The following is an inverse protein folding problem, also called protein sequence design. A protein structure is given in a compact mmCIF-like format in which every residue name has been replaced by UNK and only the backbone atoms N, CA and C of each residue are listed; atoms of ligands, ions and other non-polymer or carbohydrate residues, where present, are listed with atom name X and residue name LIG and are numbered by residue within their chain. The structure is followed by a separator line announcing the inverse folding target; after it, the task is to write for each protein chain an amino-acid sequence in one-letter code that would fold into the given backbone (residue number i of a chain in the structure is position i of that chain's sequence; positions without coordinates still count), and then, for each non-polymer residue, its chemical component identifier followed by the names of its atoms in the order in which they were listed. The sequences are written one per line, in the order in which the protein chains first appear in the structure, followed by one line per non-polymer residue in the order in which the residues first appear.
data_IF_106722137428
#
_entry.id   IF_106722137428
#
_cell.length_a   1.000
_cell.length_b   1.000
_cell.length_c   1.000
_cell.angle_alpha   90.00
_cell.angle_beta   90.00
_cell.angle_gamma   90.00
#
_symmetry.space_group_name_H-M   'P 1'
#
loop_
_entity.id
_entity.type
_entity.pdbx_description
1 polymer ?
#
# COMPACT_ATOMS: atom_id res chain seq x y z
N UNK A 1 -40.24 26.17 -54.54
CA UNK A 1 -39.31 27.11 -53.97
C UNK A 1 -40.10 26.82 -52.48
N UNK A 2 -39.76 26.43 -51.27
CA UNK A 2 -39.55 26.46 -50.46
C UNK A 2 -39.65 24.91 -49.33
N UNK A 3 -38.62 25.28 -48.50
CA UNK A 3 -38.52 24.19 -47.40
C UNK A 3 -37.68 23.24 -47.63
N UNK A 4 -36.47 23.12 -47.37
CA UNK A 4 -35.63 21.71 -47.01
C UNK A 4 -34.71 22.53 -45.72
N UNK A 5 -34.85 22.81 -45.11
CA UNK A 5 -33.94 23.07 -43.22
C UNK A 5 -33.99 21.92 -42.74
N UNK A 6 -33.15 20.92 -43.02
CA UNK A 6 -32.70 19.37 -42.92
C UNK A 6 -31.96 19.59 -41.64
N UNK A 7 -32.30 19.66 -40.87
CA UNK A 7 -31.11 19.47 -39.52
C UNK A 7 -29.98 19.52 -39.38
N UNK A 8 -29.30 20.15 -38.70
CA UNK A 8 -27.73 20.36 -38.07
C UNK A 8 -28.53 19.85 -36.78
N UNK A 9 -28.46 18.20 -36.81
CA UNK A 9 -28.16 17.56 -35.46
C UNK A 9 -26.56 18.00 -34.83
N UNK A 10 -26.77 18.76 -33.55
CA UNK A 10 -25.33 18.89 -32.62
C UNK A 10 -25.12 17.73 -32.43
N UNK A 11 -24.22 16.60 -33.13
CA UNK A 11 -23.75 15.53 -32.71
C UNK A 11 -23.50 15.73 -31.61
N UNK A 12 -24.15 15.35 -30.10
CA UNK A 12 -23.71 15.50 -28.83
C UNK A 12 -22.82 14.34 -28.25
N UNK A 13 -21.48 14.95 -28.73
CA UNK A 13 -20.16 13.96 -28.78
C UNK A 13 -20.83 13.23 -26.83
N UNK A 14 -20.89 11.84 -26.92
CA UNK A 14 -20.56 11.32 -26.11
C UNK A 14 -19.96 11.29 -24.47
N UNK A 15 -20.12 11.65 -23.28
CA UNK A 15 -19.09 11.89 -22.55
C UNK A 15 -18.14 10.69 -22.60
N UNK A 16 -16.66 11.18 -22.93
CA UNK A 16 -15.88 10.04 -22.90
C UNK A 16 -15.49 9.04 -22.56
N UNK A 17 -16.03 7.61 -22.61
CA UNK A 17 -16.06 6.62 -22.19
C UNK A 17 -14.66 6.87 -21.22
N UNK A 18 -14.83 6.90 -19.96
CA UNK A 18 -13.86 6.66 -18.97
C UNK A 18 -12.77 5.37 -19.22
N UNK A 19 -12.14 5.69 -19.92
CA UNK A 19 -11.29 3.69 -19.79
C UNK A 19 -10.26 3.90 -18.44
N UNK A 20 -11.24 2.76 -18.07
CA UNK A 20 -10.65 1.68 -16.60
C UNK A 20 -9.28 0.72 -17.57
N UNK A 21 -8.41 1.20 -16.47
CA UNK A 21 -7.40 0.39 -16.40
C UNK A 21 -7.11 -0.91 -16.13
N UNK A 22 -7.41 -1.73 -17.16
CA UNK A 22 -7.29 -3.45 -16.81
C UNK A 22 -6.42 -3.72 -16.33
N UNK A 23 -5.02 -3.79 -16.46
CA UNK A 23 -4.35 -4.44 -16.15
C UNK A 23 -3.75 -4.03 -14.62
N UNK A 24 -4.52 -2.78 -14.23
CA UNK A 24 -4.93 -2.72 -12.33
C UNK A 24 -5.63 -3.44 -11.97
N UNK A 25 -7.18 -3.42 -12.43
CA UNK A 25 -7.75 -3.76 -11.95
C UNK A 25 -7.73 -5.57 -12.32
N UNK A 26 -6.65 -6.17 -13.21
CA UNK A 26 -5.93 -7.82 -12.81
C UNK A 26 -5.27 -7.71 -11.77
N UNK A 27 -4.24 -6.88 -11.82
CA UNK A 27 -2.93 -7.05 -10.64
C UNK A 27 -4.04 -7.13 -9.66
N UNK A 28 -4.92 -6.24 -9.09
CA UNK A 28 -5.75 -6.18 -7.88
C UNK A 28 -6.23 -7.55 -7.82
N UNK A 29 -6.91 -8.01 -8.86
CA UNK A 29 -7.71 -9.37 -8.84
C UNK A 29 -6.93 -10.31 -8.60
N UNK A 30 -5.58 -10.60 -9.13
CA UNK A 30 -4.37 -11.47 -8.79
C UNK A 30 -3.71 -11.59 -6.79
N UNK A 31 -4.02 -10.21 -6.78
CA UNK A 31 -3.06 -10.08 -5.44
C UNK A 31 -4.54 -10.66 -4.52
N UNK A 32 -6.18 -10.57 -4.79
CA UNK A 32 -6.82 -11.11 -3.97
C UNK A 32 -7.10 -12.37 -3.73
N UNK A 33 -6.50 -12.99 -5.24
CA UNK A 33 -6.72 -14.59 -5.16
C UNK A 33 -5.19 -14.81 -4.31
N UNK A 34 -4.33 -14.46 -4.65
CA UNK A 34 -3.00 -14.74 -3.80
C UNK A 34 -3.44 -14.31 -2.69
N UNK A 35 -4.05 -13.57 -1.80
CA UNK A 35 -4.00 -13.31 -0.71
C UNK A 35 -5.01 -14.59 0.24
N UNK A 36 -6.14 -14.74 -0.58
CA UNK A 36 -6.94 -16.12 -0.43
C UNK A 36 -6.31 -17.49 0.13
N UNK A 37 -5.56 -17.68 -1.45
CA UNK A 37 -4.37 -18.61 -1.55
C UNK A 37 -3.50 -18.77 0.19
N UNK A 38 -2.85 -17.81 -0.10
CA UNK A 38 -1.57 -17.62 1.61
C UNK A 38 -2.83 -17.98 2.43
N UNK A 39 -4.28 -17.43 2.65
CA UNK A 39 -4.49 -17.55 4.24
C UNK A 39 -5.04 -18.70 4.35
N UNK A 40 -5.18 -19.49 3.06
CA UNK A 40 -6.18 -21.07 3.44
C UNK A 40 -4.84 -22.55 2.86
N UNK A 41 -3.89 -21.66 3.37
CA UNK A 41 -2.65 -22.82 2.36
C UNK A 41 -2.47 -23.90 3.64
N UNK A 42 -3.09 -24.28 4.46
CA UNK A 42 -3.17 -24.81 5.64
C UNK A 42 -1.96 -24.77 6.67
N UNK A 43 -1.07 -23.85 7.07
CA UNK A 43 -0.83 -23.63 8.31
C UNK A 43 0.52 -24.27 7.46
N UNK A 44 0.76 -25.06 8.98
CA UNK A 44 2.47 -25.92 8.86
C UNK A 44 2.74 -26.85 7.89
N UNK A 45 1.58 -27.56 7.13
CA UNK A 45 1.69 -28.32 5.92
C UNK A 45 1.32 -27.81 4.61
N UNK A 46 1.29 -26.21 4.47
CA UNK A 46 1.73 -25.57 3.43
C UNK A 46 3.06 -25.72 2.62
N UNK A 47 2.52 -26.18 1.63
CA UNK A 47 3.81 -25.55 0.61
C UNK A 47 4.87 -24.32 1.03
N UNK A 48 6.11 -24.89 0.88
CA UNK A 48 7.41 -23.79 1.34
C UNK A 48 6.91 -22.64 0.50
N UNK A 49 6.61 -22.05 -0.97
CA UNK A 49 6.41 -20.89 -1.24
C UNK A 49 5.29 -20.13 -0.71
N UNK A 50 4.18 -20.84 0.21
CA UNK A 50 3.20 -20.23 0.57
C UNK A 50 3.42 -19.80 1.99
N UNK A 51 4.74 -20.48 2.44
CA UNK A 51 4.89 -19.68 3.97
C UNK A 51 5.81 -18.55 4.01
N UNK A 52 5.45 -17.88 4.89
CA UNK A 52 5.98 -16.58 4.90
C UNK A 52 7.45 -16.74 5.58
N UNK A 53 8.57 -15.89 5.77
CA UNK A 53 9.69 -15.97 5.83
C UNK A 53 9.51 -15.21 7.55
N UNK A 54 10.79 -16.33 8.35
CA UNK A 54 10.18 -16.32 9.21
C UNK A 54 10.59 -14.54 10.12
N UNK A 55 12.05 -14.09 9.89
CA UNK A 55 11.97 -12.84 10.36
C UNK A 55 12.81 -12.04 8.99
N UNK A 56 13.87 -12.51 8.63
CA UNK A 56 14.28 -11.89 6.80
C UNK A 56 14.36 -12.97 6.11
N UNK A 57 13.92 -12.16 4.90
CA UNK A 57 13.74 -12.68 3.67
C UNK A 57 12.51 -11.86 2.90
N UNK A 58 12.66 -12.73 1.73
CA UNK A 58 11.07 -12.75 1.31
C UNK A 58 10.73 -13.69 0.53
N UNK A 59 9.23 -14.38 0.66
CA UNK A 59 8.61 -14.99 -0.10
C UNK A 59 7.50 -15.08 -0.86
N UNK A 60 6.57 -15.79 -1.97
CA UNK A 60 5.80 -14.84 -2.46
C UNK A 60 4.70 -14.60 -1.91
N UNK A 61 4.57 -15.23 -0.66
CA UNK A 61 3.32 -14.68 0.03
C UNK A 61 3.24 -13.70 0.90
N UNK A 62 4.88 -13.52 1.36
CA UNK A 62 4.91 -11.67 1.50
C UNK A 62 4.57 -11.26 0.38
N UNK A 63 4.52 -11.15 -0.63
CA UNK A 63 4.24 -10.08 -1.86
C UNK A 63 3.20 -9.65 -1.41
N UNK A 64 1.90 -10.06 -1.02
CA UNK A 64 0.25 -9.66 -1.10
C UNK A 64 0.12 -8.33 -0.78
N UNK A 65 0.44 -8.14 0.75
CA UNK A 65 0.30 -6.55 1.21
C UNK A 65 0.89 -5.53 0.50
N UNK A 66 1.75 -5.57 0.25
CA UNK A 66 2.67 -4.70 -0.22
C UNK A 66 2.32 -4.30 -1.55
N UNK A 67 2.09 -5.27 -2.49
CA UNK A 67 0.92 -4.55 -3.59
C UNK A 67 -0.26 -4.22 -3.31
N UNK A 68 -1.03 -4.62 -2.38
CA UNK A 68 -2.27 -3.88 -1.98
C UNK A 68 -1.82 -2.17 -1.63
N UNK A 69 -0.75 -2.17 -1.04
CA UNK A 69 -0.41 -0.22 -0.67
C UNK A 69 0.36 0.46 -2.17
N UNK A 70 0.99 -0.80 -3.06
CA UNK A 70 1.43 -0.04 -3.98
C UNK A 70 0.27 -0.13 -5.26
N UNK A 71 -0.90 -0.59 -5.07
CA UNK A 71 -1.88 -0.44 -6.17
C UNK A 71 -3.21 0.57 -5.20
N UNK A 72 -3.00 0.74 -4.19
CA UNK A 72 -3.82 1.57 -3.21
C UNK A 72 -3.18 3.17 -3.88
N UNK A 73 -1.52 2.99 -3.87
CA UNK A 73 -0.74 4.03 -4.35
C UNK A 73 -1.35 5.20 -5.64
N UNK A 74 -0.90 3.75 -6.91
CA UNK A 74 -1.60 4.13 -7.81
C UNK A 74 -3.08 4.70 -8.01
N UNK A 75 -3.84 4.05 -7.44
CA UNK A 75 -5.54 4.16 -7.20
C UNK A 75 -5.63 5.77 -6.72
N UNK A 76 -5.12 5.98 -5.55
CA UNK A 76 -4.83 7.25 -5.53
C UNK A 76 -4.98 8.64 -6.39
N UNK A 77 -3.60 8.23 -7.28
CA UNK A 77 -3.67 9.18 -8.19
C UNK A 77 -4.56 9.06 -9.18
N UNK A 78 -5.21 8.41 -9.23
CA UNK A 78 -5.86 8.31 -10.28
C UNK A 78 -7.54 8.91 -10.08
N UNK A 79 -7.64 8.93 -8.92
CA UNK A 79 -8.82 9.18 -8.34
C UNK A 79 -8.82 10.53 -7.73
N UNK A 80 -7.66 11.24 -7.48
CA UNK A 80 -7.83 12.85 -7.20
C UNK A 80 -7.56 13.77 -8.43
N UNK A 81 -6.85 12.56 -9.33
CA UNK A 81 -6.99 13.36 -10.52
C UNK A 81 -8.15 13.46 -11.01
N UNK A 82 -8.95 12.79 -11.07
CA UNK A 82 -10.29 13.22 -11.44
C UNK A 82 -11.09 14.39 -11.00
N UNK A 83 -10.57 15.27 -10.01
CA UNK A 83 -10.99 16.45 -9.14
C UNK A 83 -9.68 17.40 -9.49
N UNK A 84 -8.83 17.34 -10.46
CA UNK A 84 -7.58 18.01 -10.91
C UNK A 84 -6.58 18.56 -9.16
N UNK A 85 -6.70 17.30 -8.47
CA UNK A 85 -5.88 17.81 -7.38
C UNK A 85 -6.78 19.37 -5.95
N UNK A 86 -7.65 19.95 -6.93
CA UNK A 86 -8.06 20.67 -6.01
C UNK A 86 -8.46 20.33 -4.72
N UNK A 87 -8.34 21.36 -4.18
CA UNK A 87 -8.52 21.05 -2.53
C UNK A 87 -10.31 21.57 -2.39
N UNK A 88 -11.29 20.63 -2.44
CA UNK A 88 -12.36 20.99 -2.19
C UNK A 88 -13.22 20.40 -0.60
N UNK A 89 -13.94 20.94 0.07
CA UNK A 89 -14.51 20.19 0.75
C UNK A 89 -14.97 18.88 0.53
N UNK A 90 -15.62 18.57 -0.39
CA UNK A 90 -16.15 17.51 -1.45
C UNK A 90 -15.10 16.37 -1.41
N UNK A 91 -13.66 16.92 -1.72
CA UNK A 91 -12.82 15.70 -1.51
C UNK A 91 -12.40 15.44 -0.36
N UNK A 92 -11.89 16.50 0.68
CA UNK A 92 -11.84 16.41 1.80
C UNK A 92 -12.55 15.13 2.52
N UNK A 93 -14.48 15.43 2.54
CA UNK A 93 -14.73 14.60 3.34
C UNK A 93 -14.85 13.11 2.84
N UNK A 94 -14.95 13.37 1.51
CA UNK A 94 -14.55 11.74 0.41
C UNK A 94 -13.68 11.21 0.81
N UNK A 95 -12.59 11.58 0.94
CA UNK A 95 -10.85 11.43 1.82
C UNK A 95 -11.37 10.66 3.05
N UNK A 96 -11.38 11.55 3.87
CA UNK A 96 -11.56 11.11 5.21
C UNK A 96 -13.21 10.18 5.46
N UNK A 97 -14.66 10.22 5.11
CA UNK A 97 -15.12 9.34 5.35
C UNK A 97 -14.77 7.59 4.70
N UNK A 98 -14.06 7.84 3.52
CA UNK A 98 -13.30 6.32 3.49
C UNK A 98 -12.31 5.48 4.45
N UNK A 99 -11.70 6.99 4.58
CA UNK A 99 -10.16 7.10 5.75
C UNK A 99 -11.18 5.61 7.07
N UNK A 100 -12.11 6.17 7.34
CA UNK A 100 -12.99 6.22 8.74
C UNK A 100 -13.72 4.62 8.52
N UNK A 101 -14.59 4.63 7.09
CA UNK A 101 -14.69 3.72 7.10
C UNK A 101 -13.83 2.44 7.11
N UNK A 102 -12.81 2.49 6.10
CA UNK A 102 -12.06 0.96 6.08
C UNK A 102 -11.59 1.06 7.86
N UNK A 103 -11.40 2.02 8.38
CA UNK A 103 -10.97 2.19 9.93
C UNK A 103 -11.75 0.80 10.68
N UNK A 104 -13.26 1.12 10.75
CA UNK A 104 -14.22 1.16 11.33
C UNK A 104 -14.15 -1.01 10.59
N UNK A 105 -14.32 -0.96 9.47
CA UNK A 105 -14.53 -2.36 9.18
C UNK A 105 -13.43 -3.09 9.58
N UNK A 106 -12.50 -2.45 9.82
CA UNK A 106 -10.98 -3.21 10.47
C UNK A 106 -11.23 -3.72 11.88
N UNK A 107 -11.49 -2.89 12.55
CA UNK A 107 -11.88 -3.23 14.02
C UNK A 107 -13.13 -3.95 14.05
N UNK A 108 -14.36 -3.64 13.22
CA UNK A 108 -15.44 -4.33 13.31
C UNK A 108 -15.28 -6.14 13.29
N UNK A 109 -14.21 -6.22 12.23
CA UNK A 109 -13.62 -7.46 12.10
C UNK A 109 -13.05 -8.40 12.73
N UNK A 110 -12.14 -7.53 13.50
CA UNK A 110 -11.17 -7.96 15.02
C UNK A 110 -12.14 -8.22 15.95
N UNK A 111 -13.05 -7.41 15.99
CA UNK A 111 -14.43 -7.51 17.21
C UNK A 111 -14.99 -8.67 16.97
N UNK A 112 -15.48 -9.12 15.41
CA UNK A 112 -16.35 -10.21 15.11
C UNK A 112 -15.73 -11.51 15.34
N UNK A 113 -14.14 -11.24 14.84
CA UNK A 113 -13.42 -12.54 15.57
C UNK A 113 -13.75 -13.27 16.86
N UNK A 114 -13.62 -12.69 17.92
CA UNK A 114 -13.39 -12.34 19.15
C UNK A 114 -15.26 -12.85 19.44
N UNK A 115 -15.67 -12.41 19.16
CA UNK A 115 -17.47 -12.17 19.13
C UNK A 115 -17.87 -13.93 18.51
N UNK A 116 -17.05 -14.64 17.44
CA UNK A 116 -17.50 -15.94 16.80
C UNK A 116 -16.26 -17.23 18.27
N UNK A 117 -15.59 -16.61 18.64
CA UNK A 117 -14.61 -17.16 20.08
C UNK A 117 -15.22 -17.55 21.29
N UNK A 118 -16.74 -16.17 21.80
CA UNK A 118 -17.61 -16.49 22.72
C UNK A 118 -17.23 -14.73 23.35
N UNK A 119 -16.41 -14.21 23.80
CA UNK A 119 -16.26 -13.22 23.96
C UNK A 119 -17.41 -11.87 23.20
N UNK A 120 -18.23 -11.41 23.69
CA UNK A 120 -19.04 -10.22 23.27
C UNK A 120 -18.47 -9.07 23.11
N UNK A 121 -17.34 -8.53 24.60
CA UNK A 121 -16.49 -7.64 24.95
C UNK A 121 -15.17 -7.56 24.73
N UNK A 122 -14.81 -8.34 23.86
CA UNK A 122 -12.99 -8.39 23.59
C UNK A 122 -12.45 -6.89 23.76
N UNK A 123 -13.02 -5.68 24.73
CA UNK A 123 -12.51 -4.73 24.29
C UNK A 123 -10.70 -4.43 24.87
N UNK A 124 -10.60 -5.43 25.60
CA UNK A 124 -9.23 -5.60 26.49
C UNK A 124 -8.57 -6.12 25.31
N UNK A 125 -8.71 -7.27 24.19
CA UNK A 125 -7.79 -7.74 23.61
C UNK A 125 -7.89 -7.22 21.93
N UNK A 126 -8.44 -6.24 21.88
CA UNK A 126 -9.05 -5.86 20.27
C UNK A 126 -7.89 -5.59 19.76
N UNK A 127 -7.28 -6.15 18.67
CA UNK A 127 -5.97 -5.64 18.02
C UNK A 127 -6.12 -4.29 17.59
N UNK A 128 -5.43 -2.90 17.86
CA UNK A 128 -5.84 -1.80 17.29
C UNK A 128 -4.66 -1.78 15.96
N UNK A 129 -3.57 -1.63 15.92
CA UNK A 129 -2.53 -1.73 14.39
C UNK A 129 -2.94 -3.10 13.99
N UNK A 130 -3.52 -2.99 13.04
CA UNK A 130 -3.90 -4.06 12.15
C UNK A 130 -4.28 -3.89 10.05
N UNK A 131 -3.84 -4.54 9.74
CA UNK A 131 -3.53 -4.36 8.18
C UNK A 131 -4.57 -3.43 7.35
N UNK A 132 -5.81 -3.36 7.87
CA UNK A 132 -6.84 -2.04 6.98
C UNK A 132 -6.70 -1.41 7.97
N UNK A 133 -6.25 -0.93 8.80
CA UNK A 133 -6.11 0.25 9.53
C UNK A 133 -5.02 0.94 9.08
N UNK A 134 -3.65 0.03 8.86
CA UNK A 134 -2.43 0.63 7.90
C UNK A 134 -2.84 0.91 6.68
N UNK A 135 -3.22 0.72 5.56
CA UNK A 135 -4.02 0.76 4.71
C UNK A 135 -4.77 2.14 4.53
N UNK A 136 -5.79 2.67 5.24
CA UNK A 136 -6.08 3.62 5.74
C UNK A 136 -5.76 4.69 6.21
N UNK A 137 -4.37 4.87 7.00
CA UNK A 137 -3.31 5.51 7.07
C UNK A 137 -2.49 6.00 6.13
N UNK A 138 -2.36 5.16 5.27
CA UNK A 138 -1.16 5.16 4.12
C UNK A 138 -2.23 6.10 2.98
N UNK A 139 -3.38 5.65 3.00
CA UNK A 139 -4.42 6.61 2.10
C UNK A 139 -4.75 8.08 2.23
N UNK A 140 -4.96 8.41 3.45
CA UNK A 140 -5.45 9.33 4.27
C UNK A 140 -3.83 10.24 4.15
N UNK A 141 -2.90 9.50 4.85
CA UNK A 141 -1.47 10.29 4.18
C UNK A 141 -0.92 11.02 3.27
N UNK A 142 -1.17 10.12 2.12
CA UNK A 142 -1.06 10.23 0.50
C UNK A 142 -1.72 10.76 0.14
N UNK A 143 -3.70 11.08 0.00
CA UNK A 143 -3.97 11.49 -0.39
C UNK A 143 -3.75 13.06 0.23
N UNK A 144 -4.15 13.68 1.36
CA UNK A 144 -3.54 14.88 1.51
C UNK A 144 -1.99 15.94 1.26
N UNK A 145 -1.26 14.41 1.52
CA UNK A 145 0.20 14.95 0.82
C UNK A 145 0.30 15.48 -0.88
N UNK A 146 -0.96 14.68 -1.58
CA UNK A 146 -1.00 14.92 -3.35
C UNK A 146 -1.82 15.85 -3.07
N UNK A 147 -2.56 16.90 -2.63
CA UNK A 147 -3.38 18.06 -2.34
C UNK A 147 -2.83 18.75 -1.88
N UNK A 148 -1.66 19.04 -1.31
CA UNK A 148 -1.12 19.88 -0.13
C UNK A 148 -0.04 20.15 -0.92
N UNK A 149 0.70 19.45 -1.87
CA UNK A 149 2.33 19.59 -1.64
C UNK A 149 2.22 18.98 -3.62
N UNK A 150 3.44 19.81 -3.97
CA UNK A 150 3.56 19.66 -5.35
C UNK A 150 4.01 17.95 -6.04
N UNK A 151 2.65 17.50 -6.84
CA UNK A 151 3.92 16.00 -6.78
C UNK A 151 5.24 15.81 -7.31
N UNK A 152 6.16 16.73 -7.67
CA UNK A 152 7.41 16.82 -7.92
C UNK A 152 8.19 16.40 -6.94
N UNK A 153 7.77 16.80 -5.54
CA UNK A 153 8.49 16.64 -4.29
C UNK A 153 7.93 15.40 -3.76
N UNK A 154 7.20 14.74 -4.11
CA UNK A 154 6.93 13.29 -4.05
C UNK A 154 8.07 12.39 -3.72
N UNK A 155 8.61 12.25 -5.03
CA UNK A 155 10.10 11.28 -4.74
C UNK A 155 10.92 11.56 -3.61
N UNK A 156 11.13 12.88 -4.07
CA UNK A 156 12.27 13.40 -2.60
C UNK A 156 11.57 13.11 -1.05
N UNK A 157 10.00 13.26 -1.00
CA UNK A 157 9.53 12.46 0.41
C UNK A 157 9.82 11.35 0.86
N UNK A 158 9.48 10.46 -0.68
CA UNK A 158 9.87 9.09 -0.29
C UNK A 158 11.20 8.98 -0.20
N UNK A 159 12.51 9.58 -0.48
CA UNK A 159 13.57 8.90 -0.28
C UNK A 159 13.77 9.88 1.34
N UNK A 160 13.38 10.49 1.67
CA UNK A 160 13.26 11.32 3.17
C UNK A 160 12.61 10.34 4.04
N UNK A 161 11.64 9.72 3.89
CA UNK A 161 11.26 8.96 4.61
C UNK A 161 11.83 7.43 4.97
N UNK A 162 12.80 6.86 3.96
CA UNK A 162 13.18 5.45 3.76
C UNK A 162 14.47 5.99 4.37
N UNK A 163 15.61 7.16 4.08
CA UNK A 163 16.55 7.53 5.03
C UNK A 163 16.27 7.62 6.37
N UNK A 164 15.05 8.59 7.07
CA UNK A 164 14.79 8.92 7.98
C UNK A 164 14.61 7.88 8.58
N UNK A 165 13.80 6.83 7.92
CA UNK A 165 13.14 5.42 9.00
C UNK A 165 14.45 4.01 8.90
N UNK A 166 15.23 4.14 7.95
CA UNK A 166 16.35 3.80 8.58
C UNK A 166 17.34 3.63 9.02
N UNK A 167 17.53 5.46 9.52
CA UNK A 167 18.18 5.91 10.71
C UNK A 167 17.55 5.51 11.88
N UNK A 168 16.22 5.33 12.20
CA UNK A 168 15.75 4.90 13.28
C UNK A 168 15.58 3.45 13.32
N UNK A 169 15.73 2.60 12.79
CA UNK A 169 16.33 1.75 12.64
C UNK A 169 17.53 1.20 13.40
N UNK A 170 18.57 1.49 12.68
CA UNK A 170 19.94 1.84 12.78
C UNK A 170 20.22 1.80 13.92
N UNK A 171 19.72 2.91 14.76
CA UNK A 171 20.01 3.45 15.96
C UNK A 171 19.21 2.65 16.82
N UNK A 172 18.37 2.14 16.82
CA UNK A 172 17.33 1.50 17.51
C UNK A 172 17.14 0.03 17.72
N UNK A 173 17.88 -0.80 17.42
CA UNK A 173 18.02 -2.06 17.16
C UNK A 173 17.44 -2.64 16.41
N UNK A 174 16.60 -2.50 15.08
CA UNK A 174 14.85 -2.50 14.18
C UNK A 174 15.13 -3.56 13.95
N UNK A 175 16.34 -4.14 13.74
CA UNK A 175 16.32 -5.84 13.00
C UNK A 175 16.56 -6.60 14.27
N UNK A 176 17.00 -6.36 15.21
CA UNK A 176 16.44 -7.26 16.36
C UNK A 176 15.23 -8.13 16.14
N UNK A 177 14.90 -9.17 16.42
CA UNK A 177 14.02 -10.04 17.05
C UNK A 177 13.02 -10.30 18.22
N UNK A 178 13.05 -9.27 18.52
CA UNK A 178 13.10 -8.93 20.38
C UNK A 178 12.65 -7.61 20.46
N UNK A 179 12.19 -7.78 22.24
CA UNK A 179 11.39 -6.67 22.28
C UNK A 179 12.45 -5.75 22.98
N UNK A 180 14.04 -5.77 22.52
CA UNK A 180 14.73 -4.42 22.71
C UNK A 180 14.81 -3.67 21.33
N UNK A 181 13.68 -3.95 20.21
CA UNK A 181 13.67 -3.61 18.94
C UNK A 181 12.81 -1.67 19.28
N UNK A 182 13.29 -1.30 18.95
CA UNK A 182 12.84 0.19 18.56
C UNK A 182 11.37 0.26 18.49
N UNK A 183 10.59 -0.71 17.31
CA UNK A 183 8.85 -0.95 17.05
C UNK A 183 8.22 -1.33 18.22
N UNK A 184 9.30 -2.22 19.27
CA UNK A 184 8.16 -2.86 19.83
C UNK A 184 8.25 -2.25 21.24
N UNK A 185 9.28 -1.24 21.40
CA UNK A 185 9.29 -0.51 22.54
C UNK A 185 8.17 0.85 22.53
N UNK A 186 8.04 1.38 20.92
CA UNK A 186 6.88 2.23 20.91
C UNK A 186 5.52 1.86 20.67
N UNK A 187 5.54 0.27 19.95
CA UNK A 187 4.18 0.48 19.84
C UNK A 187 3.84 -0.32 21.51
N UNK A 188 4.12 -0.88 22.17
CA UNK A 188 4.15 -1.19 23.16
C UNK A 188 3.99 -0.01 24.27
N UNK A 189 4.34 0.97 24.39
CA UNK A 189 3.92 2.58 24.56
C UNK A 189 2.79 2.83 24.27
N UNK A 190 2.52 3.10 23.10
CA UNK A 190 1.93 3.70 22.40
C UNK A 190 0.37 2.92 22.71
N UNK A 191 0.32 1.61 22.26
CA UNK A 191 -1.11 0.49 22.27
C UNK A 191 -1.04 -0.07 23.41
N UNK A 192 -0.24 -0.47 24.05
CA UNK A 192 -0.26 -1.27 25.50
C UNK A 192 -0.03 -3.05 24.41
N UNK A 193 -0.10 -3.51 25.14
CA UNK A 193 0.62 -5.25 24.92
C UNK A 193 -0.13 -5.91 24.21
N UNK A 194 -1.78 -5.91 25.32
CA UNK A 194 -2.74 -6.36 25.06
C UNK A 194 -3.52 -5.99 23.60
N UNK A 195 -2.86 -4.94 22.93
CA UNK A 195 -3.46 -4.39 21.64
C UNK A 195 -2.83 -5.18 20.54
N UNK A 196 -1.52 -5.37 20.89
CA UNK A 196 -0.79 -5.72 19.88
C UNK A 196 -0.66 -7.22 19.42
N UNK A 197 0.11 -7.45 18.09
CA UNK A 197 0.05 -9.00 17.40
C UNK A 197 0.94 -9.51 18.46
N UNK A 198 0.19 -10.60 18.67
CA UNK A 198 0.54 -11.62 20.28
C UNK A 198 1.53 -12.78 19.62
N UNK A 199 1.58 -12.82 18.31
CA UNK A 199 2.63 -13.96 17.23
C UNK A 199 3.61 -13.82 16.91
N UNK A 200 4.35 -12.54 17.72
CA UNK A 200 5.31 -12.17 17.13
C UNK A 200 5.95 -11.17 17.84
N UNK A 201 7.34 -10.86 18.90
CA UNK A 201 7.27 -10.21 19.74
C UNK A 201 7.38 -8.29 19.14
N UNK A 202 7.26 -8.11 18.12
CA UNK A 202 7.17 -7.04 17.20
C UNK A 202 5.78 -7.15 16.56
N UNK A 203 4.82 -5.58 16.63
CA UNK A 203 3.86 -5.91 15.74
C UNK A 203 4.11 -5.24 14.06
N UNK A 204 4.10 -6.13 12.68
CA UNK A 204 4.12 -5.84 11.95
C UNK A 204 3.54 -4.89 10.96
N UNK A 205 1.67 -4.28 11.98
CA UNK A 205 1.68 -3.06 11.44
C UNK A 205 1.36 -2.14 12.31
N UNK A 206 2.38 -1.95 13.00
CA UNK A 206 2.66 -1.30 13.85
C UNK A 206 3.14 0.03 13.38
N UNK A 207 2.84 1.21 14.72
CA UNK A 207 2.79 2.81 14.05
C UNK A 207 3.79 3.45 13.18
N UNK A 208 5.59 2.76 13.97
CA UNK A 208 6.85 3.53 13.89
C UNK A 208 6.71 2.81 11.93
N UNK A 209 6.42 1.79 11.75
CA UNK A 209 6.91 0.88 10.57
C UNK A 209 5.49 1.59 9.95
N UNK A 210 4.61 1.99 10.11
CA UNK A 210 3.53 3.07 9.10
C UNK A 210 4.90 4.24 8.30
N UNK A 211 5.55 4.66 8.70
CA UNK A 211 6.61 5.57 8.06
C UNK A 211 7.20 4.82 6.65
N UNK A 212 7.71 3.71 6.60
CA UNK A 212 7.79 3.05 5.60
C UNK A 212 6.81 2.14 5.05
N UNK A 213 5.98 1.91 5.45
CA UNK A 213 4.53 2.07 4.40
C UNK A 213 3.79 3.27 3.36
N UNK A 214 4.50 4.39 4.02
CA UNK A 214 3.55 5.78 3.45
C UNK A 214 4.13 6.12 2.28
N UNK A 215 5.95 5.50 2.51
CA UNK A 215 6.74 5.87 1.50
C UNK A 215 6.73 4.47 0.41
N UNK A 216 6.31 3.67 0.69
CA UNK A 216 5.72 2.35 -0.36
C UNK A 216 4.85 2.72 -0.59
N UNK A 217 3.46 3.66 -0.69
CA UNK A 217 2.64 3.86 -0.78
C UNK A 217 2.91 5.44 -2.04
N UNK A 218 3.76 5.82 -1.45
CA UNK A 218 4.13 6.89 -2.59
C UNK A 218 4.75 6.95 -3.96
N UNK A 219 5.85 5.05 -3.53
CA UNK A 219 6.30 5.14 -5.34
C UNK A 219 5.26 4.56 -6.04
N UNK A 220 3.59 3.57 -5.31
CA UNK A 220 3.01 3.55 -6.00
C UNK A 220 2.27 4.81 -6.50
N UNK A 221 2.27 5.85 -5.94
CA UNK A 221 1.72 6.88 -6.49
C UNK A 221 2.44 7.95 -7.93
N UNK A 222 3.47 7.79 -7.54
CA UNK A 222 4.67 8.36 -8.08
C UNK A 222 4.13 7.17 -9.52
N UNK A 223 4.21 6.05 -9.94
CA UNK A 223 4.17 5.12 -11.08
C UNK A 223 2.77 5.80 -11.65
N UNK A 224 1.58 5.76 -10.71
CA UNK A 224 0.58 6.27 -10.73
C UNK A 224 0.25 7.59 -11.92
N UNK A 225 1.39 8.55 -11.61
CA UNK A 225 1.57 9.47 -12.25
C UNK A 225 2.25 9.50 -13.48
N UNK A 226 3.14 8.60 -13.80
CA UNK A 226 3.34 8.28 -14.84
C UNK A 226 2.48 7.73 -15.56
N UNK A 227 1.87 7.07 -15.41
CA UNK A 227 0.47 6.21 -16.28
C UNK A 227 -0.18 6.74 -16.68
N UNK A 228 -0.57 7.69 -16.22
CA UNK A 228 -1.34 8.88 -16.79
C UNK A 228 -1.23 9.88 -17.40
N UNK A 229 0.20 10.60 -17.27
CA UNK A 229 0.94 11.49 -17.71
C UNK A 229 1.56 11.29 -19.38
N UNK A 230 1.33 9.57 -19.13
CA UNK A 230 2.24 9.09 -20.65
C UNK A 230 1.38 8.76 -21.30
N UNK A 231 1.34 9.46 -22.89
CA UNK A 231 0.17 9.16 -24.10
C UNK A 231 0.58 7.48 -24.69
N UNK A 232 2.07 7.36 -25.21
CA UNK A 232 2.11 5.93 -25.62
C UNK A 232 2.37 4.56 -24.27
N UNK A 233 1.49 3.99 -25.03
CA UNK A 233 1.86 2.86 -23.72
C UNK A 233 3.02 1.82 -23.68
N UNK A 234 3.66 2.16 -24.64
CA UNK A 234 5.26 1.35 -25.03
C UNK A 234 5.88 2.04 -23.43
N UNK A 235 5.54 3.60 -24.03
CA UNK A 235 6.85 4.33 -22.92
C UNK A 235 5.73 4.39 -21.27
N UNK A 236 5.12 3.65 -20.85
CA UNK A 236 4.39 3.18 -20.00
C UNK A 236 4.79 2.21 -19.05
N UNK A 237 5.12 1.13 -20.29
CA UNK A 237 5.26 -0.33 -20.05
C UNK A 237 7.23 -0.47 -19.61
N UNK A 238 8.09 0.66 -20.64
CA UNK A 238 9.34 0.57 -20.50
C UNK A 238 9.67 1.29 -18.98
N UNK A 239 8.60 2.64 -18.60
CA UNK A 239 9.59 2.92 -17.43
C UNK A 239 8.66 2.30 -15.95
N UNK A 240 7.76 1.37 -16.48
CA UNK A 240 7.18 1.04 -15.26
C UNK A 240 8.33 -0.57 -14.86
N UNK A 241 8.60 -1.02 -16.30
CA UNK A 241 9.50 -1.92 -15.81
C UNK A 241 10.83 -1.80 -15.57
N UNK A 242 11.97 -0.68 -16.18
CA UNK A 242 13.08 0.13 -15.81
C UNK A 242 12.93 0.17 -14.33
N UNK A 243 11.66 1.17 -14.19
CA UNK A 243 11.68 1.46 -12.50
C UNK A 243 11.86 0.42 -11.49
N UNK A 244 11.12 -0.59 -11.79
CA UNK A 244 11.16 -1.72 -11.29
C UNK A 244 12.47 -2.66 -11.16
N UNK A 245 12.60 -2.90 -12.17
CA UNK A 245 14.07 -3.28 -12.25
C UNK A 245 15.19 -2.75 -11.38
N UNK A 246 15.24 -1.02 -11.44
CA UNK A 246 16.01 -0.04 -10.65
C UNK A 246 15.56 -0.68 -8.99
N UNK A 247 14.48 -0.37 -8.58
CA UNK A 247 14.40 -0.79 -7.48
C UNK A 247 14.62 -2.31 -6.89
N UNK A 248 14.33 -2.76 -7.18
CA UNK A 248 14.77 -4.41 -7.17
C UNK A 248 16.21 -4.60 -7.04
N UNK A 249 16.86 -4.33 -8.12
CA UNK A 249 18.72 -3.99 -7.95
C UNK A 249 19.11 -3.25 -6.87
N UNK A 250 18.43 -2.09 -6.46
CA UNK A 250 18.92 -0.77 -5.36
C UNK A 250 18.14 -1.89 -4.20
N UNK A 251 17.26 -2.65 -3.94
CA UNK A 251 16.65 -3.41 -3.19
C UNK A 251 17.70 -4.46 -2.80
N UNK A 252 17.57 -5.36 -3.67
CA UNK A 252 18.86 -5.89 -2.82
C UNK A 252 20.55 -5.92 -2.90
N UNK A 253 21.40 -4.98 -3.62
CA UNK A 253 22.09 -4.17 -3.53
C UNK A 253 22.75 -3.93 -1.59
N UNK A 254 21.17 -3.10 -1.42
CA UNK A 254 20.92 -2.87 0.01
C UNK A 254 21.05 -4.32 0.91
N UNK A 255 20.41 -5.14 0.67
CA UNK A 255 20.14 -6.05 1.20
C UNK A 255 21.32 -6.90 2.38
N UNK A 256 22.30 -6.71 1.78
CA UNK A 256 23.74 -7.42 2.32
C UNK A 256 23.72 -6.28 3.72
N UNK A 257 23.53 -5.02 4.06
CA UNK A 257 23.46 -3.93 5.01
C UNK A 257 22.13 -3.99 5.53
N UNK A 258 21.33 -4.13 4.98
CA UNK A 258 19.71 -4.30 5.49
C UNK A 258 18.81 -5.38 5.09
N UNK A 259 18.77 -6.06 5.74
CA UNK A 259 18.08 -7.06 5.71
C UNK A 259 16.77 -7.17 5.05
N UNK A 260 16.21 -7.57 4.21
CA UNK A 260 14.78 -7.61 3.92
C UNK A 260 14.03 -8.41 4.50
N UNK A 261 13.16 -7.50 5.39
CA UNK A 261 12.42 -7.83 6.75
C UNK A 261 10.93 -7.23 6.36
N UNK A 262 9.80 -8.20 5.94
CA UNK A 262 8.31 -7.75 6.21
C UNK A 262 7.81 -6.96 7.57
N UNK A 263 8.45 -7.43 8.85
CA UNK A 263 7.73 -7.41 10.13
C UNK A 263 8.16 -6.32 10.60
N UNK A 264 9.34 -5.81 10.18
CA UNK A 264 9.83 -4.11 10.34
C UNK A 264 8.88 -3.46 9.13
N UNK A 265 8.90 -3.40 8.09
CA UNK A 265 8.87 -2.82 6.79
C UNK A 265 9.78 -2.20 6.32
N UNK A 266 10.89 -2.92 6.37
CA UNK A 266 12.35 -2.28 6.23
C UNK A 266 12.33 -1.44 4.41
N UNK A 267 13.56 -0.98 4.73
CA UNK A 267 13.53 -0.32 3.12
C UNK A 267 13.80 -1.07 2.25
N UNK A 268 14.55 -1.70 2.44
CA UNK A 268 15.20 -2.75 1.46
C UNK A 268 13.99 -3.69 1.15
N UNK A 269 13.03 -4.24 1.82
CA UNK A 269 11.60 -4.47 1.88
C UNK A 269 10.60 -3.92 0.99
N UNK A 270 10.68 -2.28 1.04
CA UNK A 270 9.61 -2.14 0.04
C UNK A 270 10.66 -1.55 -1.01
N UNK A 271 11.41 -1.41 -1.51
CA UNK A 271 12.46 -0.90 -3.27
C UNK A 271 12.16 -2.35 -3.53
N UNK A 272 12.05 -3.74 -2.99
CA UNK A 272 12.22 -5.26 -3.52
C UNK A 272 10.85 -5.01 -3.90
N UNK A 273 9.71 -4.52 -3.18
CA UNK A 273 8.32 -5.73 -3.47
C UNK A 273 7.60 -4.24 -4.04
N UNK A 274 7.89 -2.81 -3.93
CA UNK A 274 7.55 -2.04 -5.29
C UNK A 274 8.35 -2.10 -6.50
N UNK A 275 9.04 -2.10 -6.50
CA UNK A 275 10.04 -3.16 -8.17
C UNK A 275 8.98 -3.92 -8.44
N UNK A 276 8.86 -5.13 -7.71
CA UNK A 276 8.25 -6.42 -7.86
C UNK A 276 7.01 -6.13 -8.25
N UNK A 277 6.12 -5.24 -7.72
CA UNK A 277 4.43 -4.09 -8.73
C UNK A 277 4.38 -4.11 -9.48
N UNK A 278 5.97 -3.07 -9.97
CA UNK A 278 6.18 -2.10 -10.96
C UNK A 278 6.29 -3.13 -12.35
N UNK A 279 7.22 -4.25 -12.25
CA UNK A 279 7.27 -4.96 -13.01
C UNK A 279 6.07 -5.64 -13.28
N UNK A 280 5.40 -6.17 -12.04
CA UNK A 280 4.08 -7.27 -12.93
C UNK A 280 3.12 -6.59 -13.34
N UNK A 281 2.80 -5.32 -13.09
CA UNK A 281 2.00 -4.30 -13.90
C UNK A 281 1.98 -3.81 -15.29
N UNK A 282 3.89 -4.30 -15.15
CA UNK A 282 3.95 -3.58 -16.75
C UNK A 282 4.37 -4.59 -17.57
N UNK A 283 4.06 -5.86 -17.18
CA UNK A 283 3.50 -7.31 -17.79
C UNK A 283 2.28 -7.46 -18.12
N UNK A 284 1.22 -6.90 -17.84
CA UNK A 284 -0.48 -7.06 -17.37
C UNK A 284 -0.82 -6.04 -18.65
#
# INVERSE_FOLDING_TARGET
MKKEELNTETAQQAPPIKKRLLSLDALRGITVAGMILVNNAGGKVSYAPLQHSVWNGLTPCDLVFPFFLFIMGISTYISLNKFNFNVSLQVVTKILKRTFLILCIGWAIGWFDHVCEGDFLPFVHLRIPGVLQRIALCYCVISFTALFMNHKFIPALTFILLVSYTVILCMGNGYACDESNILSIIDRQLFGEAHLYQKSPIDPEGFVSTLSAIAHTCIGFSCGKWIIQSHQTENKVLRLFLTGFILISIGYLLADVLPLNKRIWSPTFVLVTCGAASMSLATL
#
